data_IF_803349903311
#
_entry.id   IF_803349903311
#
_cell.length_a   1.000
_cell.length_b   1.000
_cell.length_c   1.000
_cell.angle_alpha   90.00
_cell.angle_beta   90.00
_cell.angle_gamma   90.00
#
_symmetry.space_group_name_H-M   'P 1'
#
loop_
_entity.id
_entity.type
_entity.pdbx_description
1 polymer ?
#
# COMPACT_ATOMS: atom_id res chain seq x y z
N UNK A 1 -9.89 -13.59 -11.76
CA UNK A 1 -8.93 -12.66 -11.96
C UNK A 1 -8.46 -11.83 -10.59
N UNK A 2 -7.34 -12.16 -10.25
CA UNK A 2 -6.67 -11.42 -8.91
C UNK A 2 -7.02 -10.03 -9.05
N UNK A 3 -7.57 -9.38 -7.61
CA UNK A 3 -7.78 -8.09 -7.97
C UNK A 3 -6.04 -7.77 -7.65
N UNK A 4 -5.45 -7.11 -7.74
CA UNK A 4 -4.30 -6.57 -7.01
C UNK A 4 -4.41 -4.97 -7.97
N UNK A 5 -3.25 -4.12 -6.13
CA UNK A 5 -3.41 -3.19 -6.13
C UNK A 5 -1.90 -2.04 -5.88
N UNK A 6 -1.81 -1.02 -6.35
CA UNK A 6 -0.36 -0.75 -6.00
C UNK A 6 -0.70 0.69 -5.45
N UNK A 7 0.54 0.54 -4.17
CA UNK A 7 0.53 1.72 -2.99
C UNK A 7 1.87 2.34 -2.85
N UNK A 8 2.16 3.21 -4.46
CA UNK A 8 3.78 4.16 -4.20
C UNK A 8 3.73 5.14 -3.08
N UNK A 9 4.62 5.31 -2.60
CA UNK A 9 5.11 6.93 -2.40
C UNK A 9 6.82 6.28 -1.63
N UNK A 10 7.22 7.49 -1.37
CA UNK A 10 8.46 7.51 -0.31
C UNK A 10 8.30 6.55 0.88
N UNK A 11 7.38 7.19 1.54
CA UNK A 11 7.37 6.38 2.89
C UNK A 11 8.25 6.67 4.19
N UNK A 12 9.17 8.09 3.77
CA UNK A 12 9.98 8.09 4.84
C UNK A 12 9.34 9.60 5.57
N UNK A 13 8.70 9.00 6.88
CA UNK A 13 8.91 7.90 7.02
C UNK A 13 7.43 7.31 7.27
N UNK A 14 7.20 5.81 7.25
CA UNK A 14 5.80 5.42 7.24
C UNK A 14 5.26 5.83 8.85
N UNK A 15 4.00 6.00 8.60
CA UNK A 15 3.16 6.01 9.51
C UNK A 15 1.94 5.61 9.95
N UNK A 16 1.42 5.44 10.99
CA UNK A 16 0.21 4.48 11.23
C UNK A 16 -0.95 5.04 10.15
N UNK A 17 -1.00 5.93 9.85
CA UNK A 17 -1.71 6.37 8.26
C UNK A 17 -1.54 5.48 7.45
N UNK A 18 -0.30 5.03 6.83
CA UNK A 18 0.06 4.15 5.83
C UNK A 18 -0.79 2.75 6.33
N UNK A 19 -0.47 2.48 6.88
CA UNK A 19 -0.57 1.41 7.79
C UNK A 19 -2.58 0.61 7.47
N UNK A 20 -2.97 2.03 8.15
CA UNK A 20 -4.58 1.88 8.11
C UNK A 20 -4.84 2.08 6.25
N UNK A 21 -4.76 2.35 5.65
CA UNK A 21 -4.97 2.49 4.30
C UNK A 21 -4.18 1.18 3.58
N UNK A 22 -3.38 0.42 4.22
CA UNK A 22 -3.33 -0.93 3.56
C UNK A 22 -4.37 -1.79 4.47
N UNK A 23 -5.01 -2.05 5.80
CA UNK A 23 -5.22 -2.18 6.16
C UNK A 23 -6.90 -2.40 5.44
N UNK A 24 -7.11 -1.23 4.90
CA UNK A 24 -8.12 -1.08 3.95
C UNK A 24 -8.18 -1.29 2.71
N UNK A 25 -7.37 -1.39 2.14
CA UNK A 25 -6.94 -2.27 0.62
C UNK A 25 -6.99 -3.49 0.72
N UNK A 26 -6.81 -4.12 1.49
CA UNK A 26 -6.76 -5.39 2.16
C UNK A 26 -8.12 -6.19 1.81
N UNK A 27 -8.48 -5.25 2.51
CA UNK A 27 -10.31 -6.11 2.34
C UNK A 27 -10.93 -5.68 1.01
N UNK A 28 -10.65 -5.08 0.04
CA UNK A 28 -11.07 -4.85 -1.18
C UNK A 28 -10.11 -5.83 -2.40
N UNK A 29 -8.91 -5.94 -2.20
CA UNK A 29 -7.92 -6.68 -2.89
C UNK A 29 -7.19 -7.42 -2.37
N UNK A 30 -7.04 -8.48 -3.26
CA UNK A 30 -6.35 -10.00 -3.07
C UNK A 30 -4.87 -9.37 -2.78
N UNK A 31 -4.22 -8.51 -3.29
CA UNK A 31 -2.96 -8.75 -3.68
C UNK A 31 -2.31 -6.85 -3.26
N UNK A 32 -1.65 -6.23 -2.53
CA UNK A 32 -1.45 -4.89 -2.51
C UNK A 32 0.44 -5.02 -2.61
N UNK A 33 0.36 -3.96 -3.64
CA UNK A 33 2.29 -3.92 -3.71
C UNK A 33 2.22 -2.57 -3.36
N UNK A 34 3.04 -2.29 -2.25
CA UNK A 34 3.49 -1.38 -2.25
C UNK A 34 5.12 -0.95 -2.32
N UNK A 35 4.91 0.41 -3.49
CA UNK A 35 5.99 0.69 -4.32
C UNK A 35 7.09 2.00 -3.48
N UNK A 36 8.27 1.59 -3.17
CA UNK A 36 9.01 2.54 -2.44
C UNK A 36 10.01 3.30 -3.39
N UNK A 37 9.52 4.95 -3.66
CA UNK A 37 10.15 5.62 -4.63
C UNK A 37 11.18 6.03 -3.57
N UNK A 38 13.03 5.85 -3.79
CA UNK A 38 13.95 6.48 -3.65
C UNK A 38 14.94 7.39 -4.68
N UNK A 39 15.06 8.14 -4.52
CA UNK A 39 15.36 10.06 -5.20
C UNK A 39 17.11 10.15 -5.00
#
# INVERSE_FOLDING_TARGET
MTRKALFPGSFDPFTAGHLDILKRALTMFDEVVVAIGIN
#
